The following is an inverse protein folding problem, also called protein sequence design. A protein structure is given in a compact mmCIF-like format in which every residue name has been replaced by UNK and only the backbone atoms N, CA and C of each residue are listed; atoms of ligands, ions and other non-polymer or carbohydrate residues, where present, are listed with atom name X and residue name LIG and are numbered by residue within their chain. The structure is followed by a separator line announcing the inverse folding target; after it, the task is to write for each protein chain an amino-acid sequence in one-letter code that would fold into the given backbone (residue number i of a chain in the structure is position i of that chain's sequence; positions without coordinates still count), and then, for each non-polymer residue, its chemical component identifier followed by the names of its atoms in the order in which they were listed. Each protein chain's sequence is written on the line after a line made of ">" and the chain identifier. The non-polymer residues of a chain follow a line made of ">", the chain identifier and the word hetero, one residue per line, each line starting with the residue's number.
data_IF_943659401542
#
_entry.id   IF_943659401542
#
_cell.length_a   1.000
_cell.length_b   1.000
_cell.length_c   1.000
_cell.angle_alpha   90.00
_cell.angle_beta   90.00
_cell.angle_gamma   90.00
#
_symmetry.space_group_name_H-M   'P 1'
#
loop_
_entity.id
_entity.type
_entity.pdbx_description
1 polymer ?
#
# COMPACT_ATOMS: atom_id res chain seq x y z
N UNK A 1 -34.97 -10.01 4.04
CA UNK A 1 -33.52 -9.46 3.83
C UNK A 1 -32.93 -8.96 5.31
N UNK A 2 -32.17 -9.93 5.52
CA UNK A 2 -31.11 -9.38 6.35
C UNK A 2 -30.74 -8.20 6.57
N UNK A 3 -30.98 -7.39 7.75
CA UNK A 3 -30.29 -6.04 7.77
C UNK A 3 -29.09 -6.11 7.51
N UNK A 4 -28.64 -4.63 7.04
CA UNK A 4 -27.11 -5.05 6.08
C UNK A 4 -26.46 -4.11 7.43
N UNK A 5 -25.42 -4.86 7.77
CA UNK A 5 -24.81 -4.55 8.98
C UNK A 5 -24.08 -3.24 8.80
N UNK A 6 -24.74 -2.38 9.16
CA UNK A 6 -23.53 -0.85 8.91
C UNK A 6 -22.87 -0.28 10.40
N UNK A 7 -21.91 0.31 9.84
CA UNK A 7 -20.68 0.54 10.71
C UNK A 7 -20.40 2.54 10.65
N UNK A 8 -20.46 2.79 11.80
CA UNK A 8 -20.37 4.40 11.53
C UNK A 8 -18.82 5.03 10.88
N UNK A 9 -19.17 6.17 10.47
CA UNK A 9 -17.89 6.65 10.06
C UNK A 9 -16.67 6.81 10.97
N UNK A 10 -16.78 7.33 12.11
CA UNK A 10 -16.78 7.61 13.32
C UNK A 10 -15.68 6.28 13.54
N UNK A 11 -16.19 5.28 13.72
CA UNK A 11 -15.51 4.21 14.42
C UNK A 11 -14.63 3.59 13.48
N UNK A 12 -14.86 4.05 12.06
CA UNK A 12 -13.56 3.68 11.20
C UNK A 12 -12.33 4.54 11.06
N UNK A 13 -12.98 5.80 11.36
CA UNK A 13 -11.55 6.79 11.74
C UNK A 13 -10.85 6.55 12.87
N UNK A 14 -11.55 6.33 14.02
CA UNK A 14 -11.12 5.32 15.28
C UNK A 14 -10.14 4.34 14.76
N UNK A 15 -10.89 3.36 14.30
CA UNK A 15 -9.67 2.50 13.95
C UNK A 15 -8.68 2.33 12.98
N UNK A 16 -8.56 3.72 11.88
CA UNK A 16 -7.51 3.98 11.30
C UNK A 16 -6.72 4.64 12.23
N UNK A 17 -7.05 5.26 13.38
CA UNK A 17 -6.20 5.72 13.95
C UNK A 17 -5.78 4.83 14.97
N UNK A 18 -6.06 4.00 15.01
CA UNK A 18 -5.72 3.29 16.18
C UNK A 18 -6.55 3.36 17.73
N UNK A 19 -6.91 3.99 17.83
CA UNK A 19 -7.67 4.86 18.90
C UNK A 19 -8.79 4.00 19.04
N UNK A 20 -9.56 3.59 18.58
CA UNK A 20 -10.76 2.44 18.81
C UNK A 20 -10.71 1.82 19.90
N UNK A 21 -11.67 1.64 21.06
CA UNK A 21 -11.73 0.59 21.81
C UNK A 21 -12.13 -0.80 22.04
N UNK A 22 -11.58 -1.24 22.82
CA UNK A 22 -11.79 -3.05 23.06
C UNK A 22 -12.77 -3.33 22.93
N UNK A 23 -13.91 -3.00 23.12
CA UNK A 23 -15.25 -3.60 22.82
C UNK A 23 -16.14 -2.99 21.42
N UNK A 24 -15.52 -2.36 20.99
CA UNK A 24 -15.88 -2.04 19.52
C UNK A 24 -14.86 -3.04 18.76
N UNK A 25 -12.92 -3.12 18.61
CA UNK A 25 -12.85 -4.10 18.03
C UNK A 25 -13.17 -5.02 18.14
N UNK A 26 -13.58 -5.73 19.30
CA UNK A 26 -14.33 -7.14 19.48
C UNK A 26 -15.17 -7.27 19.10
N UNK A 27 -16.16 -6.16 18.95
CA UNK A 27 -17.63 -6.68 18.06
C UNK A 27 -16.79 -6.46 16.66
N UNK A 28 -16.35 -5.58 16.44
CA UNK A 28 -15.93 -5.61 14.33
C UNK A 28 -15.54 -7.27 14.23
N UNK A 29 -14.57 -7.55 14.97
CA UNK A 29 -13.95 -8.83 14.49
C UNK A 29 -15.21 -9.78 14.76
N UNK A 30 -16.06 -10.08 15.40
CA UNK A 30 -16.70 -10.78 15.82
C UNK A 30 -18.02 -10.60 15.17
N UNK A 31 -18.41 -9.95 14.07
CA UNK A 31 -19.58 -9.48 13.11
C UNK A 31 -19.59 -10.85 12.32
N UNK A 32 -21.34 -11.23 12.36
CA UNK A 32 -21.56 -12.59 11.34
C UNK A 32 -20.83 -12.51 9.60
N UNK A 33 -21.06 -11.43 9.18
CA UNK A 33 -20.77 -10.63 8.28
C UNK A 33 -19.98 -9.44 7.98
N UNK A 34 -19.35 -8.95 7.29
CA UNK A 34 -18.78 -7.24 7.19
C UNK A 34 -19.82 -6.64 6.75
N UNK A 35 -19.57 -5.17 7.04
CA UNK A 35 -20.00 -4.23 6.39
C UNK A 35 -19.79 -4.50 5.17
N UNK A 36 -20.84 -3.92 4.23
CA UNK A 36 -20.48 -4.09 2.48
C UNK A 36 -20.14 -2.10 2.59
N UNK A 37 -20.37 -1.27 3.08
CA UNK A 37 -20.01 0.02 2.77
C UNK A 37 -18.64 0.50 3.24
N UNK A 38 -17.97 -0.96 3.99
CA UNK A 38 -16.62 -0.35 4.71
C UNK A 38 -15.70 -0.13 4.09
N UNK A 39 -15.51 -0.59 2.24
CA UNK A 39 -14.30 0.24 1.66
C UNK A 39 -15.07 1.61 1.03
N UNK A 40 -15.89 1.89 1.30
CA UNK A 40 -15.94 2.93 0.44
C UNK A 40 -15.93 4.18 1.49
N UNK A 41 -16.76 3.87 2.49
CA UNK A 41 -16.42 4.98 4.31
C UNK A 41 -14.74 5.06 4.64
N UNK A 42 -13.49 4.08 4.60
CA UNK A 42 -12.83 4.08 4.46
C UNK A 42 -12.10 4.92 3.95
N UNK A 43 -12.35 4.85 2.03
CA UNK A 43 -11.63 5.40 0.96
C UNK A 43 -12.14 7.10 1.65
N UNK A 44 -13.17 7.61 2.02
CA UNK A 44 -13.70 8.76 2.47
C UNK A 44 -12.73 9.29 3.64
N UNK A 45 -13.00 8.11 4.82
CA UNK A 45 -11.94 8.44 5.68
C UNK A 45 -10.14 8.71 5.59
N UNK A 46 -10.03 8.55 4.24
CA UNK A 46 -8.26 8.35 4.17
C UNK A 46 -8.56 10.07 3.70
N UNK A 47 -9.09 10.03 2.34
CA UNK A 47 -9.06 11.40 1.36
C UNK A 47 -9.49 12.52 2.64
N UNK A 48 -10.38 12.39 3.53
CA UNK A 48 -9.87 13.69 4.46
C UNK A 48 -8.66 13.82 5.00
N UNK A 49 -8.04 13.06 4.94
CA UNK A 49 -6.55 13.28 5.93
C UNK A 49 -4.95 13.58 5.30
N UNK A 50 -5.39 13.34 4.17
CA UNK A 50 -4.41 13.72 2.88
C UNK A 50 -4.53 15.43 2.41
N UNK A 51 -3.75 15.85 2.23
CA UNK A 51 -3.21 17.42 1.94
C UNK A 51 -3.92 17.31 0.20
N UNK A 52 -3.67 16.55 -0.86
CA UNK A 52 -3.90 16.56 -2.11
C UNK A 52 -5.71 15.81 -2.34
N UNK A 53 -5.87 16.35 -3.59
CA UNK A 53 -7.64 16.28 -4.01
C UNK A 53 -7.44 14.85 -4.83
N UNK A 54 -6.22 14.26 -5.36
CA UNK A 54 -6.21 13.01 -6.06
C UNK A 54 -7.50 12.23 -5.74
N UNK A 55 -8.17 11.55 -6.45
CA UNK A 55 -9.27 10.35 -5.38
C UNK A 55 -8.36 9.05 -5.55
N UNK A 56 -8.48 8.77 -4.02
CA UNK A 56 -7.82 7.41 -3.60
C UNK A 56 -8.43 6.13 -4.34
N UNK A 57 -8.03 5.30 -4.91
CA UNK A 57 -8.49 4.29 -5.33
C UNK A 57 -8.38 3.02 -4.23
N UNK A 58 -7.35 2.70 -3.64
CA UNK A 58 -6.43 1.88 -2.93
C UNK A 58 -5.89 2.29 -2.04
N UNK A 59 -5.10 1.79 -0.72
CA UNK A 59 -4.49 2.26 0.53
C UNK A 59 -3.67 0.79 -0.11
N UNK A 60 -2.31 1.02 -0.30
CA UNK A 60 -1.72 -0.22 -0.13
C UNK A 60 -0.49 -0.39 0.84
N UNK A 61 -0.34 0.57 1.96
CA UNK A 61 0.39 0.66 2.62
C UNK A 61 0.11 1.91 3.69
N UNK A 62 0.87 1.94 4.90
CA UNK A 62 -0.60 2.93 5.59
C UNK A 62 -0.08 4.30 5.64
N UNK A 63 1.03 4.73 4.38
CA UNK A 63 1.03 6.08 3.79
C UNK A 63 1.24 6.07 2.36
N UNK A 64 1.04 4.73 1.76
CA UNK A 64 0.94 4.50 0.25
C UNK A 64 -0.33 4.32 -0.48
N UNK A 65 -0.38 5.37 -1.91
CA UNK A 65 -2.20 4.91 -2.54
C UNK A 65 -1.42 4.64 -3.54
N UNK A 66 -3.05 3.87 -3.89
CA UNK A 66 -3.31 4.23 -5.61
C UNK A 66 -4.57 5.48 -5.65
N UNK A 67 -4.00 6.60 -6.60
CA UNK A 67 -5.12 7.43 -6.70
C UNK A 67 -4.87 7.66 -8.39
N UNK A 68 -6.43 7.81 -8.51
CA UNK A 68 -6.62 8.66 -9.55
C UNK A 68 -5.78 10.25 -10.11
N UNK A 69 -4.92 10.45 -11.27
CA UNK A 69 -4.96 11.46 -11.56
C UNK A 69 -5.95 12.44 -12.73
N UNK A 70 -7.18 11.91 -13.00
CA UNK A 70 -7.71 12.05 -14.05
C UNK A 70 -7.50 11.59 -15.34
N UNK A 71 -8.25 11.53 -16.59
CA UNK A 71 -7.53 11.16 -17.70
C UNK A 71 -6.92 9.84 -17.75
N UNK A 72 -7.47 8.83 -17.13
CA UNK A 72 -7.08 7.32 -17.28
C UNK A 72 -5.70 7.73 -16.65
N UNK A 73 -5.33 8.34 -15.83
CA UNK A 73 -4.24 7.98 -15.18
C UNK A 73 -3.90 7.67 -14.03
N UNK A 74 -3.70 6.44 -13.57
CA UNK A 74 -3.67 6.01 -12.31
C UNK A 74 -2.28 5.71 -11.69
N UNK A 75 -1.60 6.40 -10.47
CA UNK A 75 -0.63 6.29 -9.79
C UNK A 75 -0.55 5.90 -8.49
N UNK A 76 0.98 5.17 -8.21
CA UNK A 76 1.08 5.42 -6.87
C UNK A 76 1.63 6.41 -5.96
N UNK A 77 1.37 6.60 -5.38
CA UNK A 77 1.40 8.03 -4.09
C UNK A 77 1.60 7.93 -2.74
N UNK A 78 2.42 8.86 -2.43
CA UNK A 78 2.73 8.80 -0.99
C UNK A 78 1.96 10.00 -0.09
N UNK A 79 1.46 9.79 1.07
CA UNK A 79 0.79 10.86 1.61
C UNK A 79 1.01 12.20 1.63
N UNK A 80 2.40 12.57 1.48
CA UNK A 80 2.87 13.30 1.40
C UNK A 80 2.70 14.46 -0.17
N UNK A 81 2.26 13.34 -1.13
CA UNK A 81 2.02 13.99 -2.46
C UNK A 81 2.89 13.56 -3.61
N UNK A 82 4.13 12.67 -3.47
CA UNK A 82 5.06 12.16 -4.04
C UNK A 82 4.66 11.13 -4.85
N UNK A 83 4.75 11.38 -6.17
CA UNK A 83 3.74 10.50 -7.34
C UNK A 83 5.33 9.28 -7.55
N UNK A 84 5.26 8.23 -7.11
CA UNK A 84 6.21 7.04 -7.92
C UNK A 84 5.79 6.63 -9.02
N UNK A 85 4.72 6.73 -10.15
CA UNK A 85 4.82 6.35 -11.10
C UNK A 85 3.44 5.56 -11.63
N UNK A 86 3.24 5.04 -12.85
CA UNK A 86 1.95 4.18 -12.55
C UNK A 86 2.41 2.98 -11.59
N UNK A 87 0.80 2.68 -11.30
CA UNK A 87 0.56 1.79 -10.45
C UNK A 87 0.88 0.43 -10.70
N UNK A 88 1.23 0.17 -12.06
CA UNK A 88 1.03 -0.87 -12.89
C UNK A 88 2.68 -1.58 -12.79
N UNK A 89 3.86 -0.74 -12.18
CA UNK A 89 4.97 -0.46 -12.05
C UNK A 89 5.42 -1.02 -10.34
N UNK A 90 6.16 -1.81 -10.18
CA UNK A 90 6.76 -1.23 -8.81
C UNK A 90 7.37 -0.15 -8.51
N UNK A 91 6.02 0.39 -7.58
CA UNK A 91 6.58 1.77 -7.01
C UNK A 91 8.30 1.45 -6.30
N UNK A 92 8.45 0.24 -5.98
CA UNK A 92 9.81 0.57 -5.15
C UNK A 92 11.30 0.91 -5.99
N UNK A 93 11.12 0.93 -7.58
CA UNK A 93 12.21 1.29 -8.48
C UNK A 93 12.24 2.81 -8.45
N UNK A 94 11.02 3.72 -7.80
CA UNK A 94 11.06 4.94 -7.50
C UNK A 94 11.69 5.17 -6.36
N UNK A 95 11.72 4.43 -5.51
CA UNK A 95 11.85 5.05 -4.14
C UNK A 95 13.42 4.97 -4.01
N UNK A 96 14.07 6.13 -2.58
CA UNK A 96 15.11 5.35 -2.28
C UNK A 96 15.90 4.49 -1.60
N UNK A 97 16.35 3.47 -1.65
CA UNK A 97 17.04 2.07 -0.88
C UNK A 97 18.17 2.54 0.03
N UNK A 98 17.92 2.08 1.22
CA UNK A 98 18.90 1.76 1.94
C UNK A 98 19.24 0.04 2.41
N UNK A 99 20.09 -0.25 2.38
CA UNK A 99 20.37 -1.81 2.48
C UNK A 99 21.65 -2.02 3.39
N UNK A 100 21.10 -2.81 4.32
CA UNK A 100 22.20 -3.31 5.39
C UNK A 100 22.22 -4.51 5.10
N UNK A 101 23.64 -4.59 4.56
CA UNK A 101 25.03 -5.86 4.58
C UNK A 101 25.40 -6.24 5.64
N UNK A 102 25.93 -5.60 6.29
CA UNK A 102 26.40 -6.26 7.56
C UNK A 102 26.16 -6.34 8.86
N UNK A 103 26.74 -7.14 9.64
CA UNK A 103 25.78 -7.74 11.24
C UNK A 103 26.15 -6.11 11.89
N UNK A 104 27.36 -5.29 11.76
CA UNK A 104 26.92 -4.19 12.21
C UNK A 104 25.69 -2.65 12.19
N UNK A 105 25.19 -3.04 10.81
CA UNK A 105 24.53 -2.10 10.68
C UNK A 105 22.88 -2.89 10.73
N UNK A 106 22.78 -4.11 11.14
CA UNK A 106 21.89 -4.95 11.20
C UNK A 106 21.94 -5.08 12.70
N UNK A 107 22.68 -4.89 13.45
CA UNK A 107 22.42 -5.02 14.99
C UNK A 107 21.92 -3.11 15.13
N UNK A 108 21.69 -2.40 14.79
CA UNK A 108 21.40 -1.12 14.97
C UNK A 108 19.62 -1.33 15.18
N UNK A 109 18.92 -2.19 14.59
CA UNK A 109 17.92 -2.55 14.29
C UNK A 109 16.83 -3.42 14.25
N UNK A 110 18.20 -4.27 15.17
CA UNK A 110 17.80 -5.72 15.55
C UNK A 110 18.11 -6.12 17.61
N UNK A 111 17.33 -6.67 17.85
CA UNK A 111 17.26 -7.08 19.14
C UNK A 111 16.48 -8.10 19.49
N UNK A 112 16.54 -9.52 20.65
CA UNK A 112 18.18 -9.39 20.94
C UNK A 112 19.03 -10.10 19.72
N UNK A 113 20.42 -9.76 19.97
CA UNK A 113 21.77 -10.24 19.37
C UNK A 113 21.79 -11.72 18.60
N UNK A 114 20.91 -12.72 19.06
CA UNK A 114 20.52 -13.99 18.25
C UNK A 114 19.23 -13.64 16.97
N UNK A 115 18.60 -12.70 17.13
CA UNK A 115 17.38 -12.16 16.49
C UNK A 115 17.90 -11.89 14.71
N UNK A 116 19.66 -11.33 14.82
CA UNK A 116 20.32 -10.46 13.55
C UNK A 116 20.22 -11.14 13.02
N UNK A 117 19.94 -10.97 11.32
CA UNK A 117 19.95 -11.80 10.19
C UNK A 117 21.30 -11.93 10.25
N UNK A 118 22.34 -13.09 9.42
CA UNK A 118 23.38 -13.51 9.21
C UNK A 118 23.72 -12.58 7.87
N UNK A 119 25.09 -11.83 8.20
CA UNK A 119 25.36 -11.23 6.78
C UNK A 119 25.53 -12.24 6.27
N UNK A 120 26.15 -11.81 4.75
CA UNK A 120 26.21 -12.78 3.15
C UNK A 120 24.79 -13.78 3.21
N UNK A 121 24.00 -14.11 4.22
CA UNK A 121 22.93 -15.03 3.86
C UNK A 121 21.51 -14.05 3.54
N UNK A 122 21.28 -12.72 4.26
CA UNK A 122 20.12 -11.99 4.17
C UNK A 122 20.87 -10.85 3.81
N UNK A 123 20.05 -9.94 3.70
CA UNK A 123 20.11 -8.40 3.40
C UNK A 123 18.91 -7.48 4.13
N UNK A 124 19.09 -6.77 4.56
CA UNK A 124 17.90 -5.90 4.85
C UNK A 124 17.39 -4.79 3.91
N UNK A 125 16.41 -4.50 3.36
CA UNK A 125 16.54 -3.38 2.14
C UNK A 125 15.31 -2.42 2.33
N UNK A 126 15.52 -1.32 2.69
CA UNK A 126 14.81 -0.15 3.32
C UNK A 126 14.44 0.30 2.24
N UNK A 127 13.40 1.01 1.95
CA UNK A 127 12.48 1.37 0.45
C UNK A 127 11.75 2.23 1.86
N UNK A 128 12.18 3.91 0.73
CA UNK A 128 12.09 5.06 1.04
C UNK A 128 11.07 5.88 0.01
N UNK A 129 9.97 6.68 0.58
CA UNK A 129 10.10 8.30 0.03
C UNK A 129 11.33 9.24 -0.54
N UNK A 130 11.28 9.52 -1.86
CA UNK A 130 12.07 10.08 -2.13
C UNK A 130 12.09 11.90 -1.60
N UNK A 131 10.90 11.99 -1.73
CA UNK A 131 10.60 13.95 -1.02
C UNK A 131 10.73 13.93 0.67
N UNK A 132 9.49 13.13 1.26
CA UNK A 132 9.46 12.75 2.89
C UNK A 132 10.19 11.90 3.56
N UNK A 133 10.58 11.25 2.88
CA UNK A 133 11.78 10.41 3.84
C UNK A 133 11.12 9.08 4.35
N UNK A 134 9.46 8.97 4.27
CA UNK A 134 9.20 8.00 4.77
C UNK A 134 8.94 6.31 4.07
N UNK A 135 9.53 5.75 5.22
CA UNK A 135 9.83 4.34 5.11
C UNK A 135 8.50 3.48 4.27
N UNK A 136 8.50 3.17 3.92
CA UNK A 136 6.99 2.32 3.07
C UNK A 136 7.39 0.41 3.25
N UNK A 137 8.17 0.06 2.91
CA UNK A 137 8.78 -1.35 3.24
C UNK A 137 9.80 -1.40 3.35
N UNK A 138 10.16 -2.90 4.05
CA UNK A 138 11.41 -3.64 4.33
C UNK A 138 11.42 -4.85 3.59
N UNK A 139 12.48 -5.43 2.78
CA UNK A 139 12.57 -6.56 2.64
C UNK A 139 13.92 -7.12 3.13
N UNK A 140 13.54 -8.30 3.79
CA UNK A 140 14.88 -9.35 3.90
C UNK A 140 14.81 -10.49 3.64
N UNK A 141 15.62 -10.14 2.55
CA UNK A 141 16.15 -11.11 1.35
C UNK A 141 17.80 -11.54 0.91
N UNK A 142 18.01 -12.36 0.52
CA UNK A 142 19.15 -12.57 0.22
C UNK A 142 19.94 -12.02 -0.52
N UNK A 143 21.25 -12.09 -0.29
CA UNK A 143 21.67 -11.11 -1.76
C UNK A 143 21.72 -11.50 -3.43
N UNK A 144 21.37 -10.34 -4.08
CA UNK A 144 21.03 -10.44 -5.57
C UNK A 144 19.98 -10.73 -5.76
N UNK A 145 18.83 -10.99 -4.81
CA UNK A 145 17.27 -11.21 -4.98
C UNK A 145 16.90 -10.10 -5.44
N UNK A 146 15.99 -10.56 -6.93
CA UNK A 146 14.95 -8.85 -7.04
C UNK A 146 14.24 -8.40 -6.42
N UNK A 147 14.07 -7.15 -6.77
CA UNK A 147 12.91 -6.10 -6.09
C UNK A 147 11.73 -6.42 -6.44
N UNK A 148 11.01 -6.97 -5.21
CA UNK A 148 9.46 -7.75 -4.39
C UNK A 148 8.48 -6.59 -5.23
N UNK A 149 7.88 -6.65 -6.54
CA UNK A 149 6.21 -6.10 -6.33
C UNK A 149 5.39 -7.01 -5.69
N UNK A 150 4.88 -6.62 -4.57
CA UNK A 150 4.11 -7.18 -3.29
C UNK A 150 2.41 -7.44 -3.77
N UNK A 151 1.95 -6.35 -5.13
CA UNK A 151 0.85 -6.61 -4.98
C UNK A 151 0.96 -5.31 -6.29
N UNK A 152 0.39 -6.16 -7.21
CA UNK A 152 -0.78 -5.49 -8.34
C UNK A 152 -2.36 -5.48 -8.13
N UNK A 153 -3.06 -5.03 -7.81
CA UNK A 153 -4.77 -5.35 -8.22
C UNK A 153 -5.33 -4.94 -9.27
N UNK A 154 -6.33 -6.02 -9.47
CA UNK A 154 -6.92 -5.68 -10.24
C UNK A 154 -7.89 -4.73 -9.90
N UNK A 155 -8.32 -3.34 -9.83
CA UNK A 155 -8.76 -2.36 -9.74
C UNK A 155 -10.47 -2.37 -10.44
N UNK A 156 -10.43 -2.52 -11.78
CA UNK A 156 -11.30 -2.59 -12.17
C UNK A 156 -12.41 -3.80 -11.94
N UNK A 157 -11.43 -5.07 -11.59
CA UNK A 157 -12.44 -6.01 -11.49
C UNK A 157 -13.16 -6.28 -9.86
N UNK A 158 -12.24 -5.68 -9.22
CA UNK A 158 -12.93 -5.02 -7.54
C UNK A 158 -13.54 -4.27 -7.62
N UNK A 159 -13.70 -3.08 -8.17
CA UNK A 159 -14.70 -1.91 -8.58
C UNK A 159 -16.22 -2.35 -8.78
N UNK A 160 -15.82 -3.25 -10.29
CA UNK A 160 -17.26 -3.53 -10.99
C UNK A 160 -17.96 -4.70 -10.28
N UNK A 161 -17.40 -5.70 -10.03
CA UNK A 161 -17.80 -7.23 -9.85
C UNK A 161 -17.93 -7.08 -7.96
N UNK A 162 -17.01 -7.32 -7.50
CA UNK A 162 -17.28 -7.31 -6.09
C UNK A 162 -17.87 -6.10 -5.26
N UNK A 163 -17.50 -4.57 -5.57
CA UNK A 163 -18.08 -3.60 -4.91
C UNK A 163 -19.24 -2.65 -5.37
N UNK A 164 -19.68 -3.72 -6.56
CA UNK A 164 -21.04 -2.71 -7.49
C UNK A 164 -21.34 -0.95 -7.73
N UNK A 165 -19.79 -1.03 -7.69
CA UNK A 165 -19.44 0.84 -8.27
C UNK A 165 -18.04 0.87 -9.67
N UNK A 166 -18.01 0.46 -10.61
CA UNK A 166 -17.35 0.55 -11.79
C UNK A 166 -16.62 2.23 -11.61
N UNK A 167 -15.05 1.79 -12.16
CA UNK A 167 -14.36 2.72 -12.48
C UNK A 167 -14.77 3.66 -13.44
N UNK A 168 -14.54 4.94 -13.49
CA UNK A 168 -15.11 5.71 -14.98
C UNK A 168 -14.22 5.48 -16.20
N UNK A 169 -13.02 5.25 -15.37
CA UNK A 169 -11.60 4.86 -16.41
C UNK A 169 -11.25 3.48 -16.71
N UNK A 170 -12.57 2.67 -16.58
CA UNK A 170 -12.01 1.50 -16.25
C UNK A 170 -11.80 0.80 -17.90
N UNK A 171 -10.90 0.00 -18.27
CA UNK A 171 -10.06 -1.11 -19.21
C UNK A 171 -9.84 -2.11 -18.68
N UNK A 172 -10.29 -3.16 -19.96
CA UNK A 172 -9.07 -4.37 -19.68
C UNK A 172 -7.71 -4.68 -19.90
N UNK A 173 -7.13 -3.46 -20.02
CA UNK A 173 -5.69 -3.09 -20.41
C UNK A 173 -5.79 -2.89 -18.95
N UNK A 174 -5.70 -2.81 -17.89
CA UNK A 174 -5.49 -2.16 -16.53
C UNK A 174 -4.50 -3.59 -15.68
N UNK A 175 -5.30 -4.50 -15.92
CA UNK A 175 -4.93 -5.45 -14.93
C UNK A 175 -3.59 -6.12 -15.61
N UNK A 176 -2.76 -5.56 -15.29
CA UNK A 176 -0.99 -5.74 -15.75
C UNK A 176 0.23 -5.16 -15.50
N UNK A 177 1.52 -6.07 -15.74
CA UNK A 177 2.43 -5.66 -14.91
C UNK A 177 2.98 -5.21 -15.75
N UNK A 178 3.88 -3.96 -15.30
CA UNK A 178 4.69 -3.00 -16.17
C UNK A 178 5.96 -2.81 -15.81
N UNK A 179 6.34 -3.63 -14.58
CA UNK A 179 7.61 -3.18 -14.15
C UNK A 179 8.80 -3.62 -15.04
N UNK A 180 8.86 -4.69 -15.78
CA UNK A 180 10.09 -4.78 -17.10
C UNK A 180 10.11 -4.24 -17.82
N UNK A 181 8.71 -3.79 -18.10
CA UNK A 181 9.32 -2.45 -19.06
C UNK A 181 9.68 -1.13 -18.89
N UNK A 182 9.71 -1.06 -17.66
CA UNK A 182 10.55 0.22 -16.95
C UNK A 182 12.36 -0.22 -16.99
N UNK A 183 12.23 -1.73 -16.71
CA UNK A 183 13.72 -2.21 -16.57
C UNK A 183 14.34 -1.87 -17.64
N UNK A 184 13.48 -2.37 -18.90
CA UNK A 184 14.55 -2.73 -20.07
C UNK A 184 15.16 -1.57 -20.72
N UNK A 185 14.24 -0.22 -19.99
CA UNK A 185 15.12 1.01 -20.52
C UNK A 185 16.10 1.32 -19.87
N UNK A 186 16.61 0.58 -19.09
CA UNK A 186 18.06 0.92 -18.17
C UNK A 186 19.27 0.62 -18.34
N UNK A 187 18.98 -0.81 -19.66
CA UNK A 187 19.98 -1.31 -20.63
C UNK A 187 20.33 -0.19 -21.56
N UNK A 188 19.37 0.61 -21.84
CA UNK A 188 19.96 1.83 -23.11
C UNK A 188 20.65 2.99 -22.45
#
# INVERSE_FOLDING_TARGET
>A
MEDDISISKGIIEQLVEGTIDDDNVDRLLKLPKKDSDRFFTYIEVLQERVSWNDPILLRLSDKLYIVSKGHGKRVTQCECGFEFGDYRTNWKLASKIRTRKTAEEMKAVYDPAPAVPEAGWQEVREYFCPDCGTQHAVEVVPPGYPVIFEMLPDLDKFYADYLGRPLADASEDWYRDRTSETTATWNQ
#
